data_IF_263553712862
#
_entry.id   IF_263553712862
#
_cell.length_a   1.000
_cell.length_b   1.000
_cell.length_c   1.000
_cell.angle_alpha   90.00
_cell.angle_beta   90.00
_cell.angle_gamma   90.00
#
_symmetry.space_group_name_H-M   'P 1'
#
loop_
_entity.id
_entity.type
_entity.pdbx_description
1 polymer ?
#
# COMPACT_ATOMS: atom_id res chain seq x y z
N UNK A 1 89.30 -26.57 39.03
CA UNK A 1 89.39 -26.36 37.34
C UNK A 1 87.94 -25.69 37.20
N UNK A 2 87.59 -24.68 37.27
CA UNK A 2 86.25 -24.31 37.01
C UNK A 2 86.61 -23.40 35.99
N UNK A 3 85.34 -23.48 34.96
CA UNK A 3 84.85 -22.97 33.71
C UNK A 3 83.58 -22.04 33.84
N UNK A 4 83.31 -20.91 33.54
CA UNK A 4 81.59 -20.45 34.94
C UNK A 4 80.95 -19.93 32.88
N UNK A 5 79.66 -20.35 32.08
CA UNK A 5 79.43 -20.46 31.60
C UNK A 5 78.61 -18.71 31.71
N UNK A 6 78.95 -17.91 30.72
CA UNK A 6 78.54 -16.76 30.51
C UNK A 6 76.93 -16.88 29.79
N UNK A 7 76.13 -16.31 30.41
CA UNK A 7 74.68 -16.66 29.49
C UNK A 7 74.47 -14.88 29.18
N UNK A 8 74.01 -14.82 27.63
CA UNK A 8 74.22 -14.09 26.59
C UNK A 8 72.55 -13.66 26.59
N UNK A 9 72.26 -12.45 27.24
CA UNK A 9 71.23 -12.09 27.09
C UNK A 9 70.54 -11.68 25.58
N UNK A 10 69.61 -11.75 25.47
CA UNK A 10 68.71 -11.89 23.84
C UNK A 10 67.69 -10.84 24.42
N UNK A 11 67.85 -9.50 23.84
CA UNK A 11 67.04 -8.49 24.08
C UNK A 11 65.91 -8.47 22.88
N UNK A 12 64.55 -9.21 23.43
CA UNK A 12 64.09 -9.45 22.11
C UNK A 12 63.27 -7.74 22.10
N UNK A 13 63.38 -7.00 21.15
CA UNK A 13 62.49 -5.74 20.21
C UNK A 13 61.22 -6.18 19.95
N UNK A 14 60.00 -5.45 20.73
CA UNK A 14 58.46 -5.96 20.57
C UNK A 14 58.57 -4.81 19.34
N UNK A 15 58.22 -4.89 18.03
CA UNK A 15 57.47 -3.89 16.85
C UNK A 15 56.37 -3.53 17.15
N UNK A 16 55.93 -2.44 18.14
CA UNK A 16 54.45 -2.23 18.23
C UNK A 16 54.36 -1.75 16.80
N UNK A 17 53.31 -2.71 16.01
CA UNK A 17 52.51 -1.62 14.99
C UNK A 17 51.08 -1.44 15.43
N UNK A 18 51.23 0.04 15.11
CA UNK A 18 50.41 0.70 15.55
C UNK A 18 49.19 0.54 13.95
N UNK A 19 47.56 0.77 14.27
CA UNK A 19 47.24 0.29 13.08
C UNK A 19 46.31 1.64 13.32
N UNK A 20 46.69 2.19 12.24
CA UNK A 20 45.76 3.66 11.86
C UNK A 20 44.56 2.63 11.62
N UNK A 21 43.66 2.91 12.37
CA UNK A 21 42.23 3.13 11.92
C UNK A 21 41.79 4.00 10.97
N UNK A 22 41.52 4.35 9.58
CA UNK A 22 41.31 5.28 8.78
C UNK A 22 39.55 5.29 9.10
N UNK A 23 39.38 6.87 10.29
CA UNK A 23 38.57 6.96 9.99
C UNK A 23 37.67 7.19 8.43
N UNK A 24 36.49 7.01 7.93
CA UNK A 24 36.19 6.83 7.07
C UNK A 24 34.87 7.96 7.17
N UNK A 25 35.39 9.10 6.41
CA UNK A 25 34.36 10.55 7.57
C UNK A 25 33.03 9.77 6.43
N UNK A 26 31.88 9.85 7.29
CA UNK A 26 30.77 9.44 7.15
C UNK A 26 30.04 10.55 6.84
N UNK A 27 29.53 11.00 5.25
CA UNK A 27 28.86 11.71 4.81
C UNK A 27 27.46 11.89 5.95
N UNK A 28 27.40 13.34 6.19
CA UNK A 28 26.32 13.49 7.10
C UNK A 28 24.60 13.65 6.56
N UNK A 29 24.08 12.76 6.59
CA UNK A 29 22.36 12.54 6.09
C UNK A 29 21.47 13.93 6.80
N UNK A 30 21.35 14.39 6.31
CA UNK A 30 20.46 15.79 6.24
C UNK A 30 18.92 15.85 6.31
N UNK A 31 18.16 15.46 7.92
CA UNK A 31 16.79 15.56 7.06
C UNK A 31 16.40 16.96 7.10
N UNK A 32 15.74 17.21 6.32
CA UNK A 32 14.94 18.83 6.28
C UNK A 32 13.71 18.69 6.91
N UNK A 33 13.72 19.75 7.93
CA UNK A 33 12.52 20.39 8.57
C UNK A 33 11.38 20.71 7.95
N UNK A 34 10.80 21.05 8.38
CA UNK A 34 9.07 21.07 8.17
C UNK A 34 8.89 22.58 8.11
N UNK A 35 8.46 23.06 6.77
CA UNK A 35 8.33 24.49 6.72
C UNK A 35 8.73 25.44 7.89
N UNK A 36 9.59 26.31 7.84
CA UNK A 36 9.78 26.98 9.02
C UNK A 36 10.95 26.45 10.14
N UNK A 37 10.84 24.89 9.99
CA UNK A 37 11.82 24.24 10.94
C UNK A 37 13.10 24.12 10.69
N UNK A 38 14.35 24.26 11.32
CA UNK A 38 15.60 23.61 10.71
C UNK A 38 15.74 22.12 10.54
N UNK A 39 16.40 21.89 9.34
CA UNK A 39 16.82 20.51 9.27
C UNK A 39 17.82 20.19 10.38
N UNK A 40 17.70 18.85 10.21
CA UNK A 40 18.65 17.79 11.69
C UNK A 40 19.51 17.07 10.65
N UNK A 41 20.71 16.74 11.12
CA UNK A 41 21.28 15.80 11.05
C UNK A 41 21.01 14.53 11.60
N UNK A 42 21.08 13.21 11.01
CA UNK A 42 20.42 12.27 11.37
C UNK A 42 21.43 11.08 11.09
N UNK A 43 21.35 9.51 11.58
CA UNK A 43 22.29 8.51 11.77
C UNK A 43 21.47 7.79 10.54
N UNK A 44 22.39 6.59 10.43
CA UNK A 44 22.25 5.92 8.76
C UNK A 44 20.93 4.88 9.47
N UNK A 45 20.98 4.83 11.14
CA UNK A 45 19.83 3.88 11.37
C UNK A 45 18.57 4.73 11.37
N UNK A 46 18.82 6.35 12.26
CA UNK A 46 17.66 6.77 12.14
C UNK A 46 16.94 7.23 10.79
N UNK A 47 18.05 7.33 9.54
CA UNK A 47 17.49 7.33 8.39
C UNK A 47 16.52 5.72 7.94
N UNK A 48 17.45 4.98 8.33
CA UNK A 48 16.63 3.45 7.66
C UNK A 48 15.09 3.53 8.76
N UNK A 49 15.31 3.90 9.83
CA UNK A 49 13.65 3.88 10.64
C UNK A 49 12.47 4.70 10.69
N UNK A 50 12.92 5.96 9.79
CA UNK A 50 11.95 7.10 8.90
C UNK A 50 11.99 6.15 8.06
N UNK A 51 12.70 5.35 7.04
CA UNK A 51 12.02 5.10 6.08
C UNK A 51 11.01 3.86 6.13
N UNK A 52 10.73 3.23 7.38
CA UNK A 52 10.25 2.35 7.88
C UNK A 52 9.21 2.62 8.78
N UNK A 53 8.64 4.00 8.87
CA UNK A 53 8.01 4.69 10.18
C UNK A 53 6.77 5.41 9.34
N UNK A 54 7.03 6.07 8.40
CA UNK A 54 6.00 7.11 7.71
C UNK A 54 4.92 6.38 7.36
N UNK A 55 3.88 5.31 8.37
CA UNK A 55 2.82 5.46 8.19
C UNK A 55 1.74 5.78 9.58
N UNK A 56 0.42 6.15 9.19
CA UNK A 56 -0.38 6.56 10.52
C UNK A 56 -1.29 5.30 10.46
N UNK A 57 -2.11 5.15 11.82
CA UNK A 57 -3.38 4.94 11.78
C UNK A 57 -4.37 4.81 10.55
N UNK A 58 -4.39 6.26 10.03
CA UNK A 58 -5.25 5.72 8.67
C UNK A 58 -4.93 5.75 7.54
N UNK A 59 -3.45 5.34 7.46
CA UNK A 59 -3.20 4.60 5.95
C UNK A 59 -3.25 3.28 6.39
N UNK A 60 -3.17 2.33 7.49
CA UNK A 60 -3.74 1.33 8.01
C UNK A 60 -4.69 0.78 7.67
N UNK A 61 -5.66 1.87 8.39
CA UNK A 61 -7.18 1.46 7.76
C UNK A 61 -7.80 1.74 6.22
N UNK A 62 -6.79 2.66 5.79
CA UNK A 62 -6.83 2.94 4.38
C UNK A 62 -6.72 1.48 3.53
N UNK A 63 -5.38 1.19 3.91
CA UNK A 63 -5.23 -0.15 2.78
C UNK A 63 -6.33 -1.53 3.20
N UNK A 64 -6.20 -1.61 4.70
CA UNK A 64 -7.41 -3.04 5.36
C UNK A 64 -8.81 -2.24 4.45
N UNK A 65 -9.14 -1.44 4.67
CA UNK A 65 -10.03 -0.75 3.93
C UNK A 65 -10.48 -0.77 2.43
N UNK A 66 -9.34 -0.50 1.67
CA UNK A 66 -9.36 -1.17 0.08
C UNK A 66 -9.34 -2.49 -0.13
N UNK A 67 -8.55 -3.56 0.58
CA UNK A 67 -8.65 -4.57 0.77
C UNK A 67 -10.11 -5.14 0.96
N UNK A 68 -10.78 -5.19 1.49
CA UNK A 68 -12.23 -4.96 1.77
C UNK A 68 -13.29 -4.43 0.26
N UNK A 69 -12.58 -3.47 -0.35
CA UNK A 69 -13.58 -2.77 -1.32
C UNK A 69 -13.27 -3.33 -2.87
N UNK A 70 -12.16 -3.59 -2.96
CA UNK A 70 -11.20 -4.20 -3.87
C UNK A 70 -12.03 -6.15 -4.15
N UNK A 71 -12.31 -6.42 -2.92
CA UNK A 71 -12.81 -7.75 -2.72
C UNK A 71 -14.18 -7.67 -3.45
N UNK A 72 -14.71 -6.57 -3.04
CA UNK A 72 -16.18 -6.62 -3.73
C UNK A 72 -16.28 -6.50 -4.88
N UNK A 73 -15.31 -5.73 -5.91
CA UNK A 73 -15.09 -5.68 -7.31
C UNK A 73 -15.09 -6.79 -7.88
N UNK A 74 -13.81 -7.67 -7.12
CA UNK A 74 -13.58 -9.04 -7.80
C UNK A 74 -15.16 -10.07 -7.63
N UNK A 75 -15.81 -10.03 -6.63
CA UNK A 75 -17.22 -10.51 -6.45
C UNK A 75 -18.33 -10.41 -7.49
N UNK A 76 -18.11 -8.69 -8.25
CA UNK A 76 -19.22 -8.58 -9.60
C UNK A 76 -18.40 -8.79 -10.97
N UNK A 77 -17.18 -8.82 -10.90
CA UNK A 77 -16.57 -8.84 -11.89
C UNK A 77 -16.69 -10.84 -12.04
N UNK A 78 -16.79 -11.56 -11.29
CA UNK A 78 -16.79 -13.15 -11.28
C UNK A 78 -18.32 -13.31 -12.07
N UNK A 79 -19.24 -12.85 -11.46
CA UNK A 79 -20.56 -12.75 -12.11
C UNK A 79 -20.69 -12.42 -13.58
N UNK A 80 -19.91 -11.83 -14.61
CA UNK A 80 -19.93 -11.43 -15.64
C UNK A 80 -19.50 -13.12 -16.68
N UNK A 81 -19.03 -13.71 -16.21
CA UNK A 81 -18.48 -14.75 -17.54
C UNK A 81 -20.31 -15.92 -17.38
N UNK A 82 -21.30 -15.66 -16.47
CA UNK A 82 -22.33 -16.39 -16.35
C UNK A 82 -23.39 -15.62 -16.58
N UNK A 83 -23.24 -14.34 -16.89
CA UNK A 83 -25.02 -13.61 -17.24
C UNK A 83 -24.42 -12.79 -18.43
N UNK A 84 -23.02 -12.49 -18.82
CA UNK A 84 -23.14 -10.90 -19.75
C UNK A 84 -22.39 -12.40 -21.20
N UNK A 85 -23.45 -11.86 -22.21
CA UNK A 85 -22.52 -12.57 -23.63
C UNK A 85 -21.52 -11.48 -24.29
N UNK A 86 -21.53 -10.30 -23.96
CA UNK A 86 -20.86 -9.07 -24.39
C UNK A 86 -19.40 -8.85 -24.26
N UNK A 87 -18.36 -9.13 -25.33
CA UNK A 87 -17.51 -9.64 -24.82
C UNK A 87 -16.66 -8.69 -24.55
N UNK A 88 -16.97 -6.83 -25.15
CA UNK A 88 -16.36 -5.71 -24.19
C UNK A 88 -16.43 -5.65 -22.90
N UNK A 89 -17.82 -6.43 -22.16
CA UNK A 89 -17.77 -6.73 -20.94
C UNK A 89 -17.46 -7.49 -19.95
N UNK A 90 -17.01 -8.35 -20.99
CA UNK A 90 -15.97 -9.95 -20.22
C UNK A 90 -14.68 -9.34 -20.43
N UNK A 91 -14.33 -8.97 -20.95
CA UNK A 91 -12.62 -7.40 -20.92
C UNK A 91 -12.25 -7.04 -20.35
N UNK A 92 -13.57 -6.29 -19.62
CA UNK A 92 -13.73 -5.12 -19.18
C UNK A 92 -13.44 -5.82 -17.54
N UNK A 93 -14.55 -6.53 -17.17
CA UNK A 93 -14.48 -7.92 -16.14
C UNK A 93 -12.73 -8.39 -15.57
N UNK A 94 -12.59 -8.97 -16.87
CA UNK A 94 -11.26 -9.64 -16.79
C UNK A 94 -10.04 -8.65 -16.30
N UNK A 95 -10.16 -7.73 -16.96
CA UNK A 95 -9.28 -6.08 -16.60
C UNK A 95 -9.12 -6.11 -15.13
N UNK A 96 -10.57 -5.77 -14.62
CA UNK A 96 -10.65 -5.13 -13.15
C UNK A 96 -10.32 -5.93 -12.45
N UNK A 97 -10.44 -7.75 -12.61
CA UNK A 97 -9.85 -9.02 -12.10
C UNK A 97 -8.38 -8.64 -11.89
N UNK A 98 -7.84 -8.57 -12.99
CA UNK A 98 -6.32 -8.65 -12.95
C UNK A 98 -5.65 -7.56 -11.87
N UNK A 99 -6.21 -6.62 -12.37
CA UNK A 99 -5.58 -5.28 -11.70
C UNK A 99 -6.12 -5.09 -10.06
N UNK A 100 -7.19 -5.46 -9.64
CA UNK A 100 -7.51 -5.13 -8.29
C UNK A 100 -6.71 -6.59 -7.61
N UNK A 101 -6.80 -7.47 -8.04
CA UNK A 101 -6.35 -8.88 -7.36
C UNK A 101 -4.17 -8.62 -7.08
N UNK A 102 -3.75 -7.80 -7.90
CA UNK A 102 -2.67 -7.51 -7.98
C UNK A 102 -2.64 -6.95 -6.38
N UNK A 103 -3.21 -5.65 -6.99
CA UNK A 103 -3.44 -4.72 -5.91
C UNK A 103 -3.73 -5.24 -4.54
N UNK A 104 -4.60 -6.36 -4.09
CA UNK A 104 -5.28 -6.96 -3.08
C UNK A 104 -3.68 -7.30 -2.45
N UNK A 105 -2.84 -8.46 -3.36
CA UNK A 105 -1.34 -9.00 -2.89
C UNK A 105 -0.44 -7.68 -2.64
N UNK A 106 -0.76 -6.51 -2.89
CA UNK A 106 0.51 -5.52 -2.55
C UNK A 106 0.13 -4.91 -1.42
N UNK A 107 -1.45 -4.70 -1.07
CA UNK A 107 -1.32 -4.27 0.28
C UNK A 107 -1.75 -5.27 1.47
N UNK A 108 -1.73 -6.45 1.27
CA UNK A 108 -1.53 -7.54 2.05
C UNK A 108 0.63 -7.79 2.54
N UNK A 109 0.89 -6.99 1.64
CA UNK A 109 2.48 -7.45 1.75
C UNK A 109 3.06 -6.51 2.27
N UNK A 110 2.22 -5.28 2.14
CA UNK A 110 2.47 -3.57 2.68
C UNK A 110 1.82 -4.12 3.90
N UNK A 111 0.79 -4.45 4.93
CA UNK A 111 0.38 -4.95 5.79
C UNK A 111 1.38 -5.90 7.10
N UNK A 112 1.66 -6.79 6.31
CA UNK A 112 2.78 -8.21 6.43
C UNK A 112 4.14 -7.92 7.24
N UNK A 113 4.46 -6.73 6.10
CA UNK A 113 5.69 -6.05 5.98
C UNK A 113 6.27 -5.14 7.69
N UNK A 114 4.68 -4.67 8.07
CA UNK A 114 4.69 -4.22 9.38
C UNK A 114 4.28 -4.86 10.42
N UNK A 115 3.83 -6.06 10.76
CA UNK A 115 3.07 -6.62 11.53
C UNK A 115 1.48 -6.62 12.06
N UNK A 116 1.15 -5.64 10.68
CA UNK A 116 -0.49 -5.75 10.93
C UNK A 116 -1.25 -5.93 10.65
N UNK A 117 -2.23 -6.46 10.94
CA UNK A 117 -3.58 -7.22 10.58
C UNK A 117 -3.82 -7.36 9.21
N UNK A 118 -4.33 -7.80 7.95
CA UNK A 118 -4.59 -7.66 6.67
C UNK A 118 -6.24 -7.55 7.30
N UNK A 119 -6.57 -7.72 8.17
CA UNK A 119 -8.32 -7.58 7.72
C UNK A 119 -8.89 -6.75 9.08
N UNK A 120 -9.75 -5.50 8.45
CA UNK A 120 -9.84 -4.63 9.52
C UNK A 120 -10.67 -5.03 10.61
N UNK A 121 -10.36 -4.47 12.15
CA UNK A 121 -10.85 -5.04 13.39
C UNK A 121 -12.34 -4.76 13.37
N UNK A 122 -12.57 -5.79 14.25
CA UNK A 122 -14.84 -5.87 14.12
C UNK A 122 -15.28 -4.86 14.69
N UNK A 123 -14.50 -4.10 15.49
CA UNK A 123 -14.46 -2.94 16.60
C UNK A 123 -14.89 -1.53 15.32
N UNK A 124 -13.68 -1.33 14.37
CA UNK A 124 -13.65 0.28 13.64
C UNK A 124 -14.75 -0.65 12.82
N UNK A 125 -14.92 -1.55 12.06
CA UNK A 125 -15.81 -1.88 11.34
C UNK A 125 -17.54 -1.33 11.81
N UNK A 126 -17.71 -1.91 13.10
CA UNK A 126 -18.96 -1.53 13.98
C UNK A 126 -18.95 0.03 14.13
N UNK A 127 -17.69 0.80 14.48
CA UNK A 127 -17.97 1.89 14.41
C UNK A 127 -18.03 2.40 12.80
N UNK A 128 -17.82 2.04 11.82
CA UNK A 128 -17.71 2.77 10.50
C UNK A 128 -19.58 2.53 10.46
N UNK A 129 -19.95 1.26 10.73
CA UNK A 129 -21.37 0.81 10.13
C UNK A 129 -22.48 1.82 11.35
N UNK A 130 -22.04 1.79 12.25
CA UNK A 130 -22.71 3.12 13.32
C UNK A 130 -23.23 4.60 13.35
N UNK A 131 -21.81 5.08 12.59
CA UNK A 131 -21.66 6.14 11.87
C UNK A 131 -22.94 6.62 10.88
N UNK A 132 -23.04 6.40 10.57
CA UNK A 132 -23.07 6.13 8.81
C UNK A 132 -22.07 6.18 7.62
N UNK A 133 -20.73 6.43 8.31
CA UNK A 133 -19.46 6.35 7.39
C UNK A 133 -18.81 5.06 6.77
N UNK A 134 -20.21 4.45 5.92
CA UNK A 134 -19.66 3.42 4.88
C UNK A 134 -18.97 4.15 4.44
N UNK A 135 -17.98 2.88 3.94
CA UNK A 135 -17.49 3.19 2.43
C UNK A 135 -17.65 3.58 1.24
N UNK A 136 -17.18 4.72 0.88
CA UNK A 136 -17.37 5.21 -0.48
C UNK A 136 -17.55 4.42 -1.39
N UNK A 137 -18.60 3.97 -2.45
CA UNK A 137 -18.74 2.97 -3.22
C UNK A 137 -19.28 1.87 -3.02
N UNK A 138 -19.23 1.28 -1.96
CA UNK A 138 -19.28 0.10 -1.66
C UNK A 138 -20.55 -0.67 -1.31
N UNK A 139 -21.26 -1.25 -2.54
CA UNK A 139 -22.29 -2.07 -2.43
C UNK A 139 -22.89 -2.37 -1.03
N UNK A 140 -24.51 -2.33 -1.43
CA UNK A 140 -25.15 -3.32 -0.19
C UNK A 140 -25.70 -4.94 -0.28
N UNK A 141 -25.52 -5.73 0.02
CA UNK A 141 -25.57 -7.17 -0.27
C UNK A 141 -27.62 -7.09 -1.30
N UNK A 142 -28.49 -5.63 -1.17
CA UNK A 142 -29.47 -5.47 -2.10
C UNK A 142 -28.77 -5.32 -3.42
N UNK A 143 -28.08 -4.81 -3.03
CA UNK A 143 -27.53 -3.95 -4.67
C UNK A 143 -26.67 -5.59 -5.54
N UNK A 144 -26.17 -5.74 -5.05
CA UNK A 144 -25.10 -7.10 -5.07
C UNK A 144 -26.59 -8.63 -5.18
N UNK A 145 -27.45 -8.50 -4.76
CA UNK A 145 -28.78 -9.78 -4.91
C UNK A 145 -29.35 -9.37 -6.49
N UNK A 146 -29.64 -7.69 -6.38
CA UNK A 146 -30.08 -7.37 -7.38
C UNK A 146 -29.67 -7.85 -8.94
N UNK A 147 -28.29 -7.44 -8.42
CA UNK A 147 -27.15 -7.64 -9.79
C UNK A 147 -27.35 -9.12 -10.11
N UNK A 148 -26.98 -9.80 -9.14
CA UNK A 148 -27.02 -11.63 -9.30
C UNK A 148 -28.28 -12.51 -9.90
N UNK A 149 -29.01 -11.14 -10.08
CA UNK A 149 -30.58 -11.62 -10.55
C UNK A 149 -31.06 -11.49 -11.72
N UNK A 150 -29.90 -10.36 -12.12
CA UNK A 150 -30.04 -10.04 -13.93
C UNK A 150 -29.27 -10.93 -15.02
N UNK A 151 -29.68 -11.03 -16.23
CA UNK A 151 -28.81 -11.35 -16.99
C UNK A 151 -28.93 -10.45 -18.79
N UNK A 152 -27.91 -11.04 -19.27
CA UNK A 152 -27.68 -9.78 -20.67
C UNK A 152 -27.63 -8.83 -20.52
N UNK A 153 -28.36 -7.57 -21.17
CA UNK A 153 -28.46 -6.36 -21.47
C UNK A 153 -28.86 -5.84 -19.80
N UNK A 154 -29.81 -6.48 -19.02
CA UNK A 154 -30.25 -5.63 -18.01
C UNK A 154 -28.80 -5.84 -16.97
N UNK A 155 -27.95 -6.86 -16.77
CA UNK A 155 -26.85 -7.76 -16.66
C UNK A 155 -25.83 -6.06 -16.56
N UNK A 156 -25.22 -6.08 -17.68
CA UNK A 156 -24.64 -4.98 -18.52
C UNK A 156 -24.49 -4.09 -18.11
N UNK A 157 -25.71 -3.41 -18.16
CA UNK A 157 -26.25 -2.16 -17.88
C UNK A 157 -25.74 -1.69 -15.99
N UNK A 158 -26.46 -2.72 -15.61
CA UNK A 158 -26.30 -2.60 -14.47
C UNK A 158 -25.27 -2.91 -13.31
N UNK A 159 -24.46 -3.38 -14.11
CA UNK A 159 -22.59 -3.90 -13.72
C UNK A 159 -21.92 -2.97 -13.78
N UNK A 160 -22.19 -2.05 -15.14
CA UNK A 160 -21.57 -0.60 -15.59
C UNK A 160 -21.87 0.02 -14.27
N UNK A 161 -23.09 0.36 -14.05
CA UNK A 161 -23.47 1.55 -12.86
C UNK A 161 -23.20 1.49 -11.96
N UNK A 162 -22.88 -0.42 -11.35
CA UNK A 162 -22.59 -0.09 -9.89
C UNK A 162 -20.97 -0.25 -9.83
N UNK A 163 -20.37 -0.69 -10.98
CA UNK A 163 -18.69 -0.75 -11.06
C UNK A 163 -18.31 0.76 -10.85
N UNK A 164 -19.26 1.42 -11.79
CA UNK A 164 -18.28 2.82 -12.11
C UNK A 164 -18.34 3.43 -10.38
N UNK A 165 -19.95 2.93 -9.58
CA UNK A 165 -20.29 4.13 -8.49
C UNK A 165 -19.09 3.49 -7.60
N UNK A 166 -18.93 2.44 -7.36
CA UNK A 166 -17.83 1.19 -6.74
C UNK A 166 -16.08 2.04 -6.77
N UNK A 167 -15.71 2.18 -8.28
CA UNK A 167 -14.51 3.23 -8.72
C UNK A 167 -14.69 4.20 -8.09
N UNK A 168 -15.74 5.33 -8.32
CA UNK A 168 -15.51 6.36 -7.86
C UNK A 168 -15.71 6.71 -6.03
N UNK A 169 -15.97 5.60 -5.63
CA UNK A 169 -16.09 5.32 -4.13
C UNK A 169 -14.45 5.26 -3.48
N UNK A 170 -13.77 4.44 -4.41
CA UNK A 170 -12.15 4.45 -4.18
C UNK A 170 -11.51 5.49 -4.44
N UNK A 171 -11.51 6.19 -5.25
CA UNK A 171 -11.08 7.66 -5.51
C UNK A 171 -11.69 8.12 -4.63
N UNK A 172 -12.79 8.19 -3.93
CA UNK A 172 -12.81 9.26 -2.93
C UNK A 172 -12.14 8.40 -1.39
N UNK A 173 -11.90 7.10 -1.57
CA UNK A 173 -10.96 7.03 -0.17
C UNK A 173 -9.82 7.34 -0.29
N UNK A 174 -8.96 7.38 -1.40
CA UNK A 174 -8.05 8.13 -1.69
C UNK A 174 -8.07 9.59 -1.27
N UNK A 175 -8.77 10.24 -2.09
CA UNK A 175 -9.33 11.78 -1.72
C UNK A 175 -8.95 12.14 0.03
N UNK A 176 -9.74 11.07 0.64
CA UNK A 176 -10.11 11.24 2.14
C UNK A 176 -9.01 11.10 2.70
N UNK A 177 -8.05 9.84 2.21
CA UNK A 177 -6.59 9.85 2.74
C UNK A 177 -5.93 10.78 3.24
N UNK A 178 -5.48 11.25 1.69
CA UNK A 178 -4.72 12.71 1.15
C UNK A 178 -5.07 13.71 1.96
N UNK A 179 -5.99 13.92 2.30
CA UNK A 179 -6.41 15.25 3.24
C UNK A 179 -6.77 14.95 4.36
N UNK A 180 -5.81 14.25 5.07
CA UNK A 180 -5.38 13.62 6.54
C UNK A 180 -3.76 14.04 6.23
N UNK A 181 -3.43 15.27 7.02
CA UNK A 181 -1.99 15.35 7.79
C UNK A 181 -1.27 14.39 8.36
N UNK A 182 0.12 13.93 7.22
CA UNK A 182 0.87 12.99 7.57
C UNK A 182 0.90 11.62 7.09
N UNK A 183 -0.63 11.21 6.59
CA UNK A 183 -0.77 10.32 5.23
C UNK A 183 0.41 10.27 4.29
N UNK A 184 -0.18 8.60 3.71
CA UNK A 184 0.63 8.40 2.49
C UNK A 184 1.92 8.92 2.45
N UNK A 185 3.30 9.08 3.55
CA UNK A 185 4.09 8.96 3.29
C UNK A 185 5.41 8.23 3.26
N UNK A 186 4.63 6.95 2.97
CA UNK A 186 5.19 5.92 2.60
C UNK A 186 5.30 5.81 1.19
N UNK A 187 6.48 5.50 0.79
CA UNK A 187 6.60 5.31 -1.05
C UNK A 187 5.51 4.49 -1.80
N UNK A 188 5.51 3.66 -1.17
CA UNK A 188 4.35 1.96 -1.43
C UNK A 188 3.43 2.50 -1.81
N UNK A 189 2.47 3.17 -1.04
CA UNK A 189 0.97 3.51 -0.11
C UNK A 189 0.96 4.96 -1.23
N UNK A 190 1.80 5.58 -1.26
CA UNK A 190 1.78 6.92 -2.39
C UNK A 190 1.57 6.36 -3.71
N UNK A 191 2.63 5.53 -4.21
CA UNK A 191 2.53 5.80 -5.56
C UNK A 191 1.11 4.87 -6.05
N UNK A 192 0.57 3.71 -4.98
CA UNK A 192 -0.26 2.74 -4.89
C UNK A 192 -1.89 4.02 -5.03
N UNK A 193 -2.23 4.83 -3.83
CA UNK A 193 -2.73 6.08 -4.24
C UNK A 193 -2.76 6.83 -5.69
N UNK A 194 -1.54 7.04 -6.18
CA UNK A 194 -1.48 7.49 -7.33
C UNK A 194 -2.36 6.69 -8.74
N UNK A 195 -1.74 5.24 -8.79
CA UNK A 195 -2.52 4.13 -9.48
C UNK A 195 -3.75 4.14 -9.27
N UNK A 196 -4.21 3.28 -8.34
CA UNK A 196 -5.69 3.66 -7.52
C UNK A 196 -6.20 4.88 -8.60
N UNK A 197 -6.25 5.91 -8.35
CA UNK A 197 -6.52 7.43 -8.77
C UNK A 197 -6.66 7.40 -10.21
N UNK A 198 -5.24 7.05 -10.73
CA UNK A 198 -5.68 6.92 -12.96
C UNK A 198 -6.25 6.01 -13.29
N UNK A 199 -5.88 4.62 -12.74
CA UNK A 199 -6.57 3.51 -13.60
C UNK A 199 -8.06 3.10 -13.49
N UNK A 200 -8.50 3.58 -11.77
CA UNK A 200 -10.12 3.65 -11.72
C UNK A 200 -10.95 4.48 -12.33
N UNK A 201 -9.99 5.88 -12.82
CA UNK A 201 -10.43 7.06 -13.42
C UNK A 201 -10.68 6.84 -14.75
N UNK A 202 -9.79 6.04 -15.40
CA UNK A 202 -9.77 5.90 -16.69
C UNK A 202 -11.06 4.82 -16.70
N UNK A 203 -10.95 3.95 -15.77
CA UNK A 203 -12.31 2.44 -15.98
C UNK A 203 -13.50 3.00 -16.18
N UNK A 204 -13.85 4.49 -15.17
CA UNK A 204 -15.00 5.18 -15.20
C UNK A 204 -15.24 5.63 -16.89
N UNK A 205 -14.25 6.03 -16.98
CA UNK A 205 -14.87 6.82 -18.45
C UNK A 205 -15.03 5.87 -19.19
N UNK A 206 -14.20 4.86 -19.23
CA UNK A 206 -14.54 3.47 -20.24
C UNK A 206 -16.13 3.02 -20.26
N UNK A 207 -16.26 2.65 -18.66
CA UNK A 207 -17.71 1.78 -18.37
C UNK A 207 -18.24 3.24 -19.08
N UNK A 208 -18.66 4.47 -18.79
CA UNK A 208 -19.64 5.17 -18.80
C UNK A 208 -19.55 5.75 -20.28
N UNK A 209 -18.48 5.43 -21.20
CA UNK A 209 -18.64 5.37 -22.75
C UNK A 209 -19.27 4.20 -23.24
N UNK A 210 -19.50 2.70 -22.47
CA UNK A 210 -20.03 1.65 -22.83
C UNK A 210 -21.54 1.84 -22.64
N UNK A 211 -21.97 2.77 -21.10
CA UNK A 211 -23.03 2.56 -21.00
C UNK A 211 -23.71 3.87 -22.14
N UNK A 212 -23.04 4.90 -22.81
CA UNK A 212 -23.61 5.32 -23.63
C UNK A 212 -23.98 4.96 -25.12
N UNK A 213 -23.26 3.80 -25.40
CA UNK A 213 -23.54 3.44 -27.21
C UNK A 213 -23.94 2.49 -27.06
#
# INVERSE_FOLDING_TARGET
>A
MNNPFTLKSVSTLWLSMALLSSAVAQVPIIQPGAPGQPSRQITIEEASNLAGLSYTDADVKFMQGMIMHHSQALQMAEMVEARSSREAIQLMALRISLSQEDEIVMMEEWLEARDLPRAMPMADMQAMASNHEMMPGILTEAELDELAGLTSQEFDTRFLQLMIKHHEGAITMVDRLLDQPGTAQDSVLFAFTTDVTSDQTSEVERMSAMLAG
#
